data_IF_246039798111
#
_entry.id   IF_246039798111
#
_cell.length_a   1.000
_cell.length_b   1.000
_cell.length_c   1.000
_cell.angle_alpha   90.00
_cell.angle_beta   90.00
_cell.angle_gamma   90.00
#
_symmetry.space_group_name_H-M   'P 1'
#
loop_
_entity.id
_entity.type
_entity.pdbx_description
1 polymer ?
#
# COMPACT_ATOMS: atom_id res chain seq x y z
N UNK A 1 -10.29 -3.58 9.95
CA UNK A 1 -9.58 -3.18 8.89
C UNK A 1 -8.55 -3.05 8.47
N UNK A 2 -7.55 -3.55 8.99
CA UNK A 2 -6.12 -4.46 8.05
C UNK A 2 -6.67 -5.68 7.13
N UNK A 3 -7.30 -6.32 7.77
CA UNK A 3 -7.86 -7.69 7.00
C UNK A 3 -8.37 -6.98 5.54
N UNK A 4 -9.24 -6.34 5.68
CA UNK A 4 -9.87 -5.57 4.30
C UNK A 4 -8.70 -5.26 3.79
N UNK A 5 -8.12 -4.42 4.05
CA UNK A 5 -7.24 -4.09 3.20
C UNK A 5 -5.84 -5.10 2.47
N UNK A 6 -5.52 -6.02 3.36
CA UNK A 6 -4.82 -6.95 2.77
C UNK A 6 -5.68 -8.02 1.93
N UNK A 7 -6.99 -8.24 1.65
CA UNK A 7 -7.63 -8.75 0.92
C UNK A 7 -7.76 -8.04 -0.19
N UNK A 8 -8.24 -6.63 0.28
CA UNK A 8 -8.09 -5.86 -1.12
C UNK A 8 -6.94 -5.77 -2.08
N UNK A 9 -6.09 -5.48 -1.79
CA UNK A 9 -4.71 -6.18 -2.49
C UNK A 9 -4.06 -6.89 -3.19
N UNK A 10 -4.33 -8.20 -2.00
CA UNK A 10 -3.97 -9.17 -2.38
C UNK A 10 -4.76 -10.15 -3.44
N UNK A 11 -5.74 -9.17 -3.35
CA UNK A 11 -6.91 -9.90 -4.80
C UNK A 11 -6.64 -9.01 -6.04
N UNK A 12 -5.42 -7.90 -6.05
CA UNK A 12 -4.75 -7.84 -7.39
C UNK A 12 -4.14 -8.41 -8.18
N UNK A 13 -2.96 -9.15 -6.83
CA UNK A 13 -2.34 -9.93 -7.50
C UNK A 13 -1.46 -10.49 -6.55
N UNK A 14 -0.99 -11.99 -6.64
CA UNK A 14 -0.63 -13.28 -5.79
C UNK A 14 0.54 -12.52 -5.48
N UNK A 15 1.25 -11.24 -6.12
CA UNK A 15 2.77 -10.92 -5.57
C UNK A 15 2.59 -9.69 -4.93
N UNK A 16 1.79 -9.74 -3.61
CA UNK A 16 1.53 -9.05 -2.60
C UNK A 16 1.98 -9.63 -1.11
N UNK A 17 3.41 -8.70 -0.74
CA UNK A 17 3.24 -8.90 0.64
C UNK A 17 3.56 -7.71 1.82
N UNK A 18 3.41 -8.63 2.87
CA UNK A 18 3.06 -7.83 3.87
C UNK A 18 5.03 -7.45 5.07
N UNK A 19 5.26 -6.39 4.91
CA UNK A 19 6.63 -5.22 4.93
C UNK A 19 7.50 -5.52 4.32
N UNK A 20 7.78 -6.57 3.50
CA UNK A 20 8.71 -7.24 2.93
C UNK A 20 8.75 -8.27 1.80
N UNK A 21 9.46 -8.25 0.65
CA UNK A 21 9.59 -8.72 -0.64
C UNK A 21 10.69 -9.20 -0.65
N UNK A 22 10.99 -10.24 -0.78
CA UNK A 22 12.54 -10.69 -1.31
C UNK A 22 13.15 -10.08 -2.47
N UNK A 23 14.59 -10.24 -1.92
CA UNK A 23 15.38 -9.54 -3.48
C UNK A 23 15.31 -10.37 -4.49
N UNK A 24 14.96 -10.04 -6.05
CA UNK A 24 14.67 -10.97 -6.81
C UNK A 24 13.19 -11.28 -7.11
N UNK A 25 12.64 -10.76 -6.22
CA UNK A 25 11.14 -10.85 -6.63
C UNK A 25 11.27 -10.44 -7.61
N UNK A 26 10.16 -11.04 -8.94
CA UNK A 26 9.94 -10.55 -10.19
C UNK A 26 8.56 -9.48 -10.06
N UNK A 27 8.88 -8.15 -10.94
CA UNK A 27 8.05 -7.46 -10.95
C UNK A 27 6.84 -8.11 -11.65
N UNK A 28 5.92 -6.88 -11.84
CA UNK A 28 5.14 -6.19 -10.69
C UNK A 28 4.60 -7.02 -9.21
N UNK A 29 5.28 -6.40 -8.55
CA UNK A 29 4.71 -7.15 -6.79
C UNK A 29 4.16 -5.32 -6.00
N UNK A 30 3.90 -5.85 -5.00
CA UNK A 30 3.09 -4.84 -3.83
C UNK A 30 3.65 -5.46 -2.60
N UNK A 31 3.98 -4.38 -2.08
CA UNK A 31 5.01 -4.79 -0.83
C UNK A 31 3.40 -3.32 0.07
N UNK A 32 2.97 -3.57 1.22
CA UNK A 32 2.08 -3.10 2.15
C UNK A 32 2.67 -3.35 3.48
N UNK A 33 2.49 -1.81 4.21
CA UNK A 33 2.82 -1.67 5.68
C UNK A 33 2.33 -1.15 6.42
N UNK A 34 1.63 -1.02 7.62
CA UNK A 34 1.49 -0.10 8.97
C UNK A 34 2.28 0.00 9.32
N UNK A 35 2.46 1.74 9.25
CA UNK A 35 3.56 2.09 9.95
C UNK A 35 3.62 2.67 11.49
N UNK A 36 2.17 2.65 12.28
CA UNK A 36 2.00 3.40 13.07
C UNK A 36 0.11 3.25 13.72
N UNK A 37 0.41 3.21 14.64
CA UNK A 37 -1.54 2.33 15.33
C UNK A 37 -1.52 3.97 15.38
N UNK A 38 -2.20 4.93 14.71
CA UNK A 38 -2.52 6.29 14.67
C UNK A 38 -3.45 6.54 15.84
N UNK A 39 -3.52 6.17 17.29
CA UNK A 39 -4.72 6.80 18.05
C UNK A 39 -4.91 8.36 17.81
N UNK A 40 -6.16 8.67 17.43
CA UNK A 40 -6.31 10.07 17.30
C UNK A 40 -6.07 10.74 18.43
N UNK A 41 -6.82 10.59 19.51
CA UNK A 41 -6.47 10.87 20.71
C UNK A 41 -6.09 9.88 22.05
N UNK A 42 -4.86 10.73 22.67
CA UNK A 42 -4.67 10.12 23.75
C UNK A 42 -5.17 9.31 24.95
N UNK A 43 -6.17 10.59 25.19
CA UNK A 43 -7.10 10.87 26.41
C UNK A 43 -8.11 10.77 25.93
N UNK A 44 -8.79 10.40 25.07
CA UNK A 44 -10.24 10.07 25.08
C UNK A 44 -10.08 8.10 25.27
N UNK A 45 -11.05 7.46 25.61
CA UNK A 45 -11.15 5.99 25.54
C UNK A 45 -11.97 5.72 24.67
N UNK A 46 -12.76 6.91 24.34
CA UNK A 46 -13.77 5.97 23.07
C UNK A 46 -12.70 6.73 21.64
N UNK A 47 -11.96 6.95 21.49
CA UNK A 47 -11.64 7.02 20.07
C UNK A 47 -11.08 6.22 19.47
N UNK A 48 -12.18 5.81 18.09
CA UNK A 48 -11.59 4.90 17.07
C UNK A 48 -10.05 4.69 16.52
N UNK A 49 -9.14 3.28 16.81
CA UNK A 49 -8.33 3.15 16.00
C UNK A 49 -8.48 3.35 14.65
N UNK A 50 -6.77 3.99 14.15
CA UNK A 50 -7.07 4.96 13.44
C UNK A 50 -5.58 3.86 12.63
N UNK A 51 -5.19 2.90 11.76
CA UNK A 51 -3.94 2.63 11.09
C UNK A 51 -3.84 3.54 9.85
N UNK A 52 -2.32 3.76 9.90
CA UNK A 52 -1.50 4.01 8.98
C UNK A 52 -0.52 3.65 8.17
N UNK A 53 -0.31 3.52 6.92
CA UNK A 53 0.30 2.82 6.07
C UNK A 53 1.44 3.07 4.94
N UNK A 54 2.04 2.60 4.65
CA UNK A 54 2.11 2.58 2.91
C UNK A 54 1.64 1.02 1.67
N UNK A 55 1.68 1.62 0.77
CA UNK A 55 1.56 0.49 -0.35
C UNK A 55 2.58 0.60 -1.23
N UNK A 56 3.26 0.27 -1.53
CA UNK A 56 4.59 0.45 -2.22
C UNK A 56 4.11 -0.77 -3.58
N UNK A 57 4.46 -0.07 -4.75
CA UNK A 57 4.25 -0.80 -6.09
C UNK A 57 5.68 -0.63 -6.63
N UNK A 58 6.10 -2.07 -7.29
CA UNK A 58 7.31 -2.17 -8.27
C UNK A 58 7.22 -2.51 -9.63
N UNK A 59 7.25 -2.01 -10.82
CA UNK A 59 6.82 -2.14 -12.09
C UNK A 59 8.07 -1.79 -12.81
N UNK A 60 8.11 -2.61 -13.78
CA UNK A 60 9.29 -2.36 -15.16
C UNK A 60 7.93 -1.02 -16.29
N UNK A 61 6.89 -1.52 -16.14
CA UNK A 61 5.80 -0.76 -17.01
C UNK A 61 5.09 0.27 -16.32
N UNK A 62 5.47 1.59 -17.39
CA UNK A 62 5.12 2.62 -16.83
C UNK A 62 3.28 2.80 -17.18
N UNK A 63 2.63 1.78 -18.07
CA UNK A 63 1.52 1.43 -18.30
C UNK A 63 0.53 0.03 -17.06
N UNK A 64 1.37 0.11 -16.05
CA UNK A 64 1.14 -1.03 -15.42
C UNK A 64 -0.07 -0.93 -15.20
N UNK A 65 -1.35 -1.48 -15.16
CA UNK A 65 -2.46 -1.97 -14.74
C UNK A 65 -3.12 -1.61 -13.10
N UNK A 66 -1.64 -1.81 -12.46
CA UNK A 66 -1.77 -1.65 -10.75
C UNK A 66 -1.70 -0.48 -10.46
N UNK A 67 -1.49 0.37 -11.53
CA UNK A 67 -1.19 1.91 -10.85
C UNK A 67 -2.71 2.78 -10.83
N UNK A 68 -3.61 2.23 -11.66
CA UNK A 68 -4.95 2.09 -11.26
C UNK A 68 -6.01 1.52 -10.18
N UNK A 69 -4.97 0.01 -10.30
CA UNK A 69 -6.09 -0.66 -9.57
C UNK A 69 -5.57 -0.69 -7.79
N UNK A 70 -4.54 -0.18 -7.21
CA UNK A 70 -4.30 -0.14 -6.78
C UNK A 70 -5.25 1.08 -6.24
N UNK A 71 -5.07 2.06 -6.44
CA UNK A 71 -6.33 3.16 -5.82
C UNK A 71 -7.89 2.55 -5.89
N UNK A 72 -8.27 2.20 -6.78
CA UNK A 72 -9.56 1.37 -6.65
C UNK A 72 -9.78 0.57 -5.44
N UNK A 73 -8.57 -0.13 -5.39
CA UNK A 73 -8.65 -0.98 -3.78
C UNK A 73 -8.87 -0.53 -2.83
N UNK A 74 -8.21 0.74 -2.39
CA UNK A 74 -7.96 1.31 -1.34
C UNK A 74 -9.21 2.09 -1.41
N UNK A 75 -10.15 3.14 -2.13
CA UNK A 75 -11.37 3.28 -2.60
C UNK A 75 -12.44 2.20 -1.76
N UNK A 76 -12.14 0.80 -2.83
CA UNK A 76 -13.06 -0.09 -2.35
C UNK A 76 -13.31 -0.20 -0.90
N UNK A 77 -12.37 0.13 0.09
CA UNK A 77 -12.53 -0.29 1.40
C UNK A 77 -12.49 0.98 2.30
N UNK A 78 -12.88 2.27 1.62
CA UNK A 78 -13.00 3.30 2.05
C UNK A 78 -11.71 4.14 3.08
N UNK A 79 -10.71 3.68 2.18
CA UNK A 79 -9.34 4.34 3.22
C UNK A 79 -9.18 5.21 2.52
N UNK A 80 -8.36 6.10 3.40
CA UNK A 80 -8.42 8.18 3.06
C UNK A 80 -6.70 7.24 2.01
N UNK A 81 -6.56 8.06 0.85
CA UNK A 81 -5.12 7.60 0.69
C UNK A 81 -4.30 8.83 -0.53
N UNK A 82 -3.31 8.93 -0.82
CA UNK A 82 -2.72 9.41 -1.61
C UNK A 82 -1.49 9.17 -1.95
N UNK A 83 -0.92 9.38 -3.29
CA UNK A 83 -0.05 8.77 -4.20
C UNK A 83 1.40 10.37 -3.30
N UNK A 84 2.07 9.41 -2.95
CA UNK A 84 2.94 10.03 -1.96
C UNK A 84 4.34 10.19 -3.20
N UNK A 85 4.69 9.27 -3.80
CA UNK A 85 6.13 9.47 -4.29
C UNK A 85 5.68 8.52 -5.87
N UNK A 86 6.22 8.55 -6.77
CA UNK A 86 7.19 7.86 -8.04
C UNK A 86 8.22 8.32 -8.34
N UNK A 87 9.16 6.93 -8.33
CA UNK A 87 10.58 6.79 -8.57
C UNK A 87 11.56 5.80 -9.16
N UNK A 88 11.96 6.34 -9.93
CA UNK A 88 12.66 5.15 -10.86
C UNK A 88 13.67 4.68 -9.89
N UNK A 89 14.08 3.81 -10.20
CA UNK A 89 15.28 3.07 -9.48
C UNK A 89 16.25 2.54 -10.19
N UNK A 90 17.27 3.16 -10.55
CA UNK A 90 18.56 2.89 -11.73
C UNK A 90 18.93 1.33 -11.20
N UNK A 91 19.47 1.46 -10.11
CA UNK A 91 19.93 -0.17 -9.84
C UNK A 91 19.12 -1.49 -10.15
N UNK A 92 18.21 -1.51 -10.17
CA UNK A 92 17.25 -2.91 -10.65
C UNK A 92 16.38 -2.49 -11.89
N UNK A 93 16.02 -1.09 -12.21
CA UNK A 93 15.23 -0.51 -13.83
C UNK A 93 13.93 -0.52 -13.34
N UNK A 94 13.54 -0.55 -11.96
CA UNK A 94 12.15 -0.67 -11.36
C UNK A 94 11.28 0.85 -11.42
N UNK A 95 9.91 1.18 -11.51
CA UNK A 95 9.50 2.61 -10.97
C UNK A 95 9.15 2.24 -9.78
N UNK A 96 9.04 2.77 -8.68
CA UNK A 96 8.40 2.38 -7.55
C UNK A 96 7.05 3.20 -7.40
N UNK A 97 6.23 3.43 -7.14
CA UNK A 97 5.05 3.83 -6.35
C UNK A 97 5.03 4.10 -4.89
N UNK A 98 5.06 5.05 -4.48
CA UNK A 98 4.03 4.86 -2.63
C UNK A 98 2.79 5.54 -2.88
N UNK A 99 1.90 4.79 -2.64
CA UNK A 99 0.89 5.29 -1.62
C UNK A 99 0.48 5.38 0.07
N UNK A 100 0.80 6.63 0.79
CA UNK A 100 -0.42 6.18 1.93
C UNK A 100 -1.41 6.04 1.61
N UNK A 101 -2.03 5.71 3.52
CA UNK A 101 -3.17 5.00 3.18
C UNK A 101 -3.63 5.46 4.57
N UNK A 102 -4.62 5.64 5.19
CA UNK A 102 -5.23 5.93 6.16
C UNK A 102 -6.50 4.68 6.49
N UNK A 103 -6.53 4.08 7.24
CA UNK A 103 -8.16 3.32 7.80
C UNK A 103 -8.67 3.23 9.35
N UNK A 104 -9.78 3.27 9.51
CA UNK A 104 -10.34 3.14 10.43
C UNK A 104 -10.66 1.66 11.08
#
# INVERSE_FOLDING_TARGET
MLKALKQALSALTEQTYHYYAAPGTPPPYIVWAEDSDNDLTANDVHAERCYEGTVDMFTRDEGDTLISAIPAALESIEAAYYLNSVQYEEETGLIHFEWVWQVT
#
